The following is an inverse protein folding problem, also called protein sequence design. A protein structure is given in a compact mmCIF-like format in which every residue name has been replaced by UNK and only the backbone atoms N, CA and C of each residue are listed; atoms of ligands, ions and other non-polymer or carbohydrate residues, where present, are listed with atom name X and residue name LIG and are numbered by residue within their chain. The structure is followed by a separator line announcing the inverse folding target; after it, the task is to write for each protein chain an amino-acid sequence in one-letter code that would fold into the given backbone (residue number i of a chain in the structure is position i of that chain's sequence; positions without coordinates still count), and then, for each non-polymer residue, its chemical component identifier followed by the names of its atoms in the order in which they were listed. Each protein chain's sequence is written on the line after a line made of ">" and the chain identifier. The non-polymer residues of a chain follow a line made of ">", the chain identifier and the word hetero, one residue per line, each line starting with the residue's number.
data_IF_706886413036
#
_entry.id   IF_706886413036
#
_cell.length_a   1.000
_cell.length_b   1.000
_cell.length_c   1.000
_cell.angle_alpha   90.00
_cell.angle_beta   90.00
_cell.angle_gamma   90.00
#
_symmetry.space_group_name_H-M   'P 1'
#
loop_
_entity.id
_entity.type
_entity.pdbx_description
1 polymer ?
#
# COMPACT_ATOMS: atom_id res chain seq x y z
N UNK A 1 -18.35 -19.75 -39.12
CA UNK A 1 -17.74 -18.89 -37.48
C UNK A 1 -17.79 -17.25 -38.17
N UNK A 2 -18.79 -16.22 -37.33
CA UNK A 2 -19.20 -15.12 -37.82
C UNK A 2 -18.02 -13.80 -37.77
N UNK A 3 -17.85 -13.18 -38.21
CA UNK A 3 -16.94 -12.12 -38.35
C UNK A 3 -17.52 -11.11 -36.74
N UNK A 4 -16.07 -10.69 -36.01
CA UNK A 4 -16.21 -10.16 -35.09
C UNK A 4 -17.24 -9.03 -34.76
N UNK A 5 -18.44 -9.81 -34.38
CA UNK A 5 -19.63 -8.30 -33.92
C UNK A 5 -18.82 -8.63 -32.62
N UNK A 6 -18.32 -6.84 -32.43
CA UNK A 6 -17.99 -6.67 -31.12
C UNK A 6 -19.81 -5.64 -30.72
N UNK A 7 -19.42 -6.43 -29.35
CA UNK A 7 -21.31 -5.93 -28.73
C UNK A 7 -21.19 -4.12 -28.63
N UNK A 8 -19.95 -3.49 -29.28
CA UNK A 8 -20.06 -2.34 -28.57
C UNK A 8 -19.40 -1.64 -30.20
N UNK A 9 -19.56 -0.01 -29.78
CA UNK A 9 -18.73 0.55 -31.13
C UNK A 9 -17.87 1.63 -30.37
N UNK A 10 -16.62 2.18 -31.04
CA UNK A 10 -16.08 3.19 -30.39
C UNK A 10 -17.16 4.23 -30.35
N UNK A 11 -18.55 5.01 -31.04
CA UNK A 11 -19.20 5.90 -30.58
C UNK A 11 -20.29 5.60 -28.74
N UNK A 12 -20.04 4.43 -28.70
CA UNK A 12 -20.59 4.26 -27.24
C UNK A 12 -19.48 4.39 -26.33
N UNK A 13 -18.19 4.30 -26.45
CA UNK A 13 -17.33 4.52 -25.62
C UNK A 13 -17.07 5.68 -25.50
N UNK A 14 -16.62 6.70 -26.73
CA UNK A 14 -16.58 7.86 -26.65
C UNK A 14 -17.74 8.47 -25.97
N UNK A 15 -19.08 8.40 -25.85
CA UNK A 15 -20.32 8.95 -25.26
C UNK A 15 -19.91 8.76 -23.87
N UNK A 16 -20.04 7.23 -23.11
CA UNK A 16 -19.22 7.38 -21.97
C UNK A 16 -18.47 7.48 -21.19
N UNK A 17 -17.24 8.17 -22.23
CA UNK A 17 -16.02 8.72 -21.65
C UNK A 17 -16.52 10.30 -21.33
N UNK A 18 -16.90 10.77 -22.29
CA UNK A 18 -18.14 12.24 -22.03
C UNK A 18 -18.79 12.16 -21.19
N UNK A 19 -19.89 11.12 -20.49
CA UNK A 19 -20.45 11.14 -20.01
C UNK A 19 -20.46 9.79 -18.86
N UNK A 20 -19.92 10.68 -17.25
CA UNK A 20 -19.56 10.09 -16.38
C UNK A 20 -20.34 8.62 -16.29
N UNK A 21 -21.63 8.07 -16.44
CA UNK A 21 -22.33 6.93 -16.43
C UNK A 21 -23.27 6.69 -17.45
N UNK A 22 -23.46 5.59 -17.64
CA UNK A 22 -23.87 5.35 -18.63
C UNK A 22 -25.65 5.49 -19.05
N UNK A 23 -26.33 5.57 -18.59
CA UNK A 23 -27.65 6.58 -17.84
C UNK A 23 -27.94 7.82 -18.26
N UNK A 24 -26.35 8.42 -18.68
CA UNK A 24 -26.24 9.84 -18.98
C UNK A 24 -25.97 9.59 -20.64
N UNK A 25 -25.67 8.50 -21.50
CA UNK A 25 -25.80 8.69 -22.61
C UNK A 25 -27.12 8.17 -23.24
N UNK A 26 -26.61 8.45 -25.15
CA UNK A 26 -28.44 7.85 -25.71
C UNK A 26 -28.57 6.59 -25.05
N UNK A 27 -30.20 5.98 -25.47
CA UNK A 27 -30.27 4.84 -24.76
C UNK A 27 -29.54 3.34 -25.69
N UNK A 28 -29.42 3.83 -26.98
CA UNK A 28 -28.68 3.02 -27.32
C UNK A 28 -27.14 2.44 -27.33
N UNK A 29 -26.28 3.84 -26.98
CA UNK A 29 -24.88 3.34 -26.38
C UNK A 29 -25.20 2.88 -24.69
N UNK A 30 -26.77 3.18 -23.91
CA UNK A 30 -26.69 2.52 -22.78
C UNK A 30 -27.03 0.73 -22.85
N UNK A 31 -27.71 0.63 -23.45
CA UNK A 31 -27.92 -0.50 -23.77
C UNK A 31 -27.13 -1.71 -24.62
N UNK A 32 -26.07 -0.72 -25.07
CA UNK A 32 -25.15 -1.30 -25.83
C UNK A 32 -23.75 -1.83 -24.84
N UNK A 33 -23.66 -0.58 -23.85
CA UNK A 33 -22.58 -0.95 -23.01
C UNK A 33 -23.42 -1.83 -21.52
N UNK A 34 -24.21 -1.60 -21.50
CA UNK A 34 -25.01 -2.82 -20.44
C UNK A 34 -24.88 -4.04 -20.84
N UNK A 35 -24.93 -4.61 -22.05
CA UNK A 35 -24.93 -5.98 -22.61
C UNK A 35 -23.90 -6.21 -22.70
N UNK A 36 -22.69 -5.18 -22.54
CA UNK A 36 -21.23 -5.89 -23.11
C UNK A 36 -21.14 -6.32 -21.11
N UNK A 37 -21.50 -5.20 -20.41
CA UNK A 37 -21.24 -5.66 -19.08
C UNK A 37 -21.96 -6.66 -18.01
N UNK A 38 -23.35 -7.26 -19.10
CA UNK A 38 -24.19 -7.89 -18.31
C UNK A 38 -23.40 -9.07 -18.99
N UNK A 39 -22.94 -9.48 -20.12
CA UNK A 39 -22.02 -10.42 -20.68
C UNK A 39 -21.23 -11.03 -19.71
N UNK A 40 -19.71 -9.96 -20.12
CA UNK A 40 -18.94 -10.13 -19.22
C UNK A 40 -18.90 -9.92 -17.44
N UNK A 41 -19.38 -10.00 -16.98
CA UNK A 41 -19.94 -9.81 -15.70
C UNK A 41 -20.87 -11.27 -15.50
N UNK A 42 -21.43 -11.89 -16.07
CA UNK A 42 -21.77 -13.29 -15.98
C UNK A 42 -20.53 -14.30 -15.74
N UNK A 43 -20.00 -14.15 -16.73
CA UNK A 43 -18.61 -14.77 -17.38
C UNK A 43 -17.73 -14.94 -15.64
N UNK A 44 -17.62 -14.10 -15.42
CA UNK A 44 -16.72 -13.53 -14.10
C UNK A 44 -17.34 -13.80 -12.75
N UNK A 45 -18.11 -13.91 -12.56
CA UNK A 45 -19.51 -14.06 -11.86
C UNK A 45 -19.34 -16.03 -11.68
N UNK A 46 -19.33 -16.48 -12.54
CA UNK A 46 -19.47 -17.85 -12.70
C UNK A 46 -18.12 -18.33 -12.75
N UNK A 47 -17.13 -17.72 -12.99
CA UNK A 47 -15.63 -18.06 -12.50
C UNK A 47 -15.26 -18.23 -11.12
N UNK A 48 -16.06 -16.61 -10.91
CA UNK A 48 -15.55 -16.64 -8.88
C UNK A 48 -16.50 -17.03 -8.05
N UNK A 49 -17.91 -17.27 -7.85
CA UNK A 49 -18.60 -17.81 -7.36
C UNK A 49 -18.60 -19.20 -6.96
N UNK A 50 -17.46 -20.25 -7.32
CA UNK A 50 -17.21 -21.08 -6.76
C UNK A 50 -16.07 -20.89 -5.62
N UNK A 51 -15.36 -19.94 -5.30
CA UNK A 51 -14.80 -19.43 -4.33
C UNK A 51 -15.35 -18.93 -3.11
N UNK A 52 -16.77 -18.36 -3.15
CA UNK A 52 -17.61 -17.68 -2.18
C UNK A 52 -18.64 -18.78 -1.70
N UNK A 53 -18.51 -19.21 -0.81
CA UNK A 53 -19.13 -20.23 0.05
C UNK A 53 -20.80 -20.67 -0.20
N UNK A 54 -20.87 -20.07 -1.11
CA UNK A 54 -22.38 -20.91 -1.14
C UNK A 54 -22.75 -22.09 -2.08
N UNK A 55 -22.84 -23.21 -0.98
CA UNK A 55 -22.64 -24.40 -1.65
C UNK A 55 -24.51 -24.69 -1.51
N UNK A 56 -24.41 -24.42 -2.71
CA UNK A 56 -26.50 -24.76 -3.16
C UNK A 56 -27.12 -23.94 -4.51
N UNK A 57 -27.23 -22.75 -4.32
CA UNK A 57 -27.56 -21.70 -5.08
C UNK A 57 -26.42 -21.00 -6.24
N UNK A 58 -26.52 -21.09 -7.21
CA UNK A 58 -25.60 -20.43 -8.00
C UNK A 58 -26.79 -19.40 -9.08
N UNK A 59 -28.03 -19.57 -8.62
CA UNK A 59 -29.26 -18.74 -9.57
C UNK A 59 -29.03 -17.60 -9.35
N UNK A 60 -29.21 -17.05 -7.74
CA UNK A 60 -29.62 -15.63 -7.60
C UNK A 60 -27.92 -14.70 -7.88
N UNK A 61 -26.92 -15.56 -7.42
CA UNK A 61 -25.70 -14.45 -8.17
C UNK A 61 -25.28 -14.37 -9.81
N UNK A 62 -25.83 -15.17 -10.52
CA UNK A 62 -26.10 -15.14 -11.95
C UNK A 62 -27.03 -14.01 -12.01
N UNK A 63 -28.13 -13.62 -11.78
CA UNK A 63 -29.31 -12.65 -11.64
C UNK A 63 -28.79 -11.21 -11.52
N UNK A 64 -27.62 -11.06 -11.06
CA UNK A 64 -26.28 -9.71 -10.87
C UNK A 64 -25.72 -9.32 -11.54
N UNK A 65 -25.50 -10.14 -12.83
CA UNK A 65 -24.93 -9.84 -13.92
C UNK A 65 -25.40 -8.93 -14.34
N UNK A 66 -26.97 -8.45 -14.05
CA UNK A 66 -27.39 -7.05 -15.12
C UNK A 66 -26.67 -5.96 -14.08
N UNK A 67 -26.34 -5.77 -13.20
CA UNK A 67 -25.77 -4.92 -12.23
C UNK A 67 -24.14 -4.57 -12.42
N UNK A 68 -23.33 -5.24 -13.46
CA UNK A 68 -22.14 -5.83 -13.38
C UNK A 68 -21.37 -4.26 -14.12
N UNK A 69 -21.98 -3.53 -15.10
CA UNK A 69 -21.54 -2.38 -15.33
C UNK A 69 -21.63 -1.17 -14.97
N UNK A 70 -22.89 -1.35 -13.81
CA UNK A 70 -22.98 -0.54 -12.38
C UNK A 70 -21.81 -0.25 -11.50
N UNK A 71 -21.20 -1.98 -11.39
CA UNK A 71 -20.03 -1.72 -10.78
C UNK A 71 -18.89 -1.37 -11.02
N UNK A 72 -18.86 -1.81 -12.88
CA UNK A 72 -17.08 -1.27 -13.52
C UNK A 72 -17.36 0.30 -13.27
N UNK A 73 -18.84 0.96 -13.11
CA UNK A 73 -18.77 2.52 -13.33
C UNK A 73 -18.51 3.01 -11.65
N UNK A 74 -18.92 2.58 -10.85
CA UNK A 74 -18.53 2.81 -9.36
C UNK A 74 -17.30 2.51 -8.86
N UNK A 75 -16.87 1.42 -9.47
CA UNK A 75 -15.18 0.94 -9.47
C UNK A 75 -14.24 2.12 -10.38
N UNK A 76 -14.46 2.54 -11.53
CA UNK A 76 -13.90 3.14 -12.38
C UNK A 76 -14.05 4.94 -11.88
N UNK A 77 -14.94 5.26 -11.48
CA UNK A 77 -15.09 6.58 -10.81
C UNK A 77 -14.87 6.62 -9.31
N UNK A 78 -14.18 5.92 -8.42
CA UNK A 78 -13.67 5.73 -6.82
C UNK A 78 -12.29 5.42 -7.06
N UNK A 79 -11.68 4.26 -7.72
CA UNK A 79 -10.51 3.87 -8.29
C UNK A 79 -9.57 4.89 -8.88
N UNK A 80 -8.10 4.40 -7.99
CA UNK A 80 -7.05 5.04 -9.60
C UNK A 80 -6.25 4.00 -9.22
N UNK A 81 -5.40 3.90 -10.60
CA UNK A 81 -4.16 3.07 -10.97
C UNK A 81 -3.47 3.27 -9.57
N UNK A 82 -1.88 2.36 -10.06
CA UNK A 82 -0.62 2.68 -9.39
C UNK A 82 0.28 3.51 -9.88
N UNK A 83 -0.52 4.39 -10.91
CA UNK A 83 0.13 5.61 -10.54
C UNK A 83 -0.78 6.96 -10.13
N UNK A 84 -1.64 6.69 -9.48
CA UNK A 84 -2.52 8.18 -8.95
C UNK A 84 -3.82 8.39 -10.13
N UNK A 85 -3.07 8.04 -11.84
CA UNK A 85 -4.55 8.01 -12.66
C UNK A 85 -6.14 7.49 -12.69
N UNK A 86 -6.93 8.02 -12.35
CA UNK A 86 -8.33 7.04 -12.19
C UNK A 86 -8.52 6.55 -13.74
N UNK A 87 -9.31 5.21 -13.16
CA UNK A 87 -9.19 3.64 -14.07
C UNK A 87 -10.10 4.34 -15.36
N UNK A 88 -10.68 5.17 -15.80
CA UNK A 88 -11.59 5.96 -16.87
C UNK A 88 -10.54 6.40 -17.96
N UNK A 89 -9.72 6.98 -17.11
CA UNK A 89 -8.53 7.95 -17.86
C UNK A 89 -7.75 7.37 -17.90
N UNK A 90 -7.50 5.89 -17.81
CA UNK A 90 -5.82 5.34 -17.83
C UNK A 90 -6.25 4.39 -19.08
N UNK A 91 -7.92 3.94 -18.96
CA UNK A 91 -8.69 3.25 -20.01
C UNK A 91 -8.45 3.74 -21.15
N UNK A 92 -8.71 5.16 -21.48
CA UNK A 92 -8.66 5.61 -22.53
C UNK A 92 -6.98 6.02 -23.47
N UNK A 93 -6.61 6.64 -21.95
CA UNK A 93 -5.06 6.73 -22.45
C UNK A 93 -3.87 5.73 -23.26
N UNK A 94 -4.90 4.43 -22.46
CA UNK A 94 -3.89 2.89 -22.94
C UNK A 94 -4.54 2.95 -24.43
N UNK A 95 -5.90 3.21 -24.68
CA UNK A 95 -5.81 2.61 -26.19
C UNK A 95 -5.92 3.42 -26.89
N UNK A 96 -5.26 4.87 -26.77
CA UNK A 96 -4.77 5.80 -27.71
C UNK A 96 -3.04 5.10 -28.21
N UNK A 97 -2.41 4.60 -27.50
CA UNK A 97 -1.48 3.89 -27.97
C UNK A 97 -1.29 2.67 -28.59
N UNK A 98 -2.60 1.89 -29.02
CA UNK A 98 -3.09 0.89 -29.91
C UNK A 98 -3.16 1.11 -31.03
N UNK A 99 -3.04 0.03 -31.52
CA UNK A 99 -3.24 0.01 -33.26
C UNK A 99 -5.03 -0.05 -33.28
N UNK A 100 -6.18 -0.84 -32.91
CA UNK A 100 -6.90 -0.93 -32.33
C UNK A 100 -7.70 -0.60 -31.32
N UNK A 101 -7.96 0.90 -31.20
CA UNK A 101 -8.58 1.47 -30.11
C UNK A 101 -9.76 0.67 -29.65
N UNK A 102 -10.72 -0.11 -30.35
CA UNK A 102 -11.70 -0.43 -30.10
C UNK A 102 -11.58 -1.59 -29.03
N UNK A 103 -10.79 -2.42 -29.64
CA UNK A 103 -10.31 -3.93 -29.02
C UNK A 103 -9.64 -3.60 -27.70
N UNK A 104 -8.81 -2.48 -27.76
CA UNK A 104 -7.95 -2.42 -26.32
C UNK A 104 -9.10 -1.30 -24.93
N UNK A 105 -9.77 -0.49 -26.05
CA UNK A 105 -11.29 -0.44 -25.04
C UNK A 105 -11.13 -1.28 -24.17
N UNK A 106 -12.43 -2.43 -25.17
CA UNK A 106 -12.80 -3.42 -24.29
C UNK A 106 -12.11 -4.24 -23.64
N UNK A 107 -11.37 -4.87 -24.22
CA UNK A 107 -10.34 -5.25 -23.27
C UNK A 107 -9.67 -4.71 -21.76
N UNK A 108 -9.62 -3.70 -21.76
CA UNK A 108 -9.31 -3.07 -20.50
C UNK A 108 -10.56 -2.82 -19.91
N UNK A 109 -12.01 -2.75 -20.71
CA UNK A 109 -12.58 -2.46 -19.33
C UNK A 109 -13.00 -3.90 -18.89
N UNK A 110 -12.99 -4.85 -19.78
CA UNK A 110 -13.62 -5.97 -18.97
C UNK A 110 -12.66 -6.63 -18.39
N UNK A 111 -11.08 -6.33 -17.84
CA UNK A 111 -10.26 -6.28 -16.85
C UNK A 111 -10.34 -5.42 -15.70
N UNK A 112 -10.76 -4.16 -15.67
CA UNK A 112 -11.33 -3.32 -14.87
C UNK A 112 -13.33 -3.99 -14.21
N UNK A 113 -13.83 -4.63 -15.27
CA UNK A 113 -15.28 -5.39 -14.63
C UNK A 113 -14.89 -6.37 -14.04
N UNK A 114 -13.62 -6.99 -14.56
CA UNK A 114 -13.03 -8.72 -13.82
C UNK A 114 -12.95 -7.99 -12.15
N UNK A 115 -12.34 -6.98 -11.78
CA UNK A 115 -11.10 -6.75 -10.71
C UNK A 115 -12.92 -5.86 -9.67
N UNK A 116 -13.54 -5.30 -10.16
CA UNK A 116 -15.12 -4.85 -9.42
C UNK A 116 -15.84 -5.82 -9.24
N UNK A 117 -16.34 -6.55 -10.13
CA UNK A 117 -16.68 -8.05 -9.74
C UNK A 117 -16.07 -8.87 -8.63
N UNK A 118 -14.50 -8.53 -9.14
CA UNK A 118 -14.18 -9.41 -7.55
C UNK A 118 -14.34 -8.72 -6.25
N UNK A 119 -14.50 -7.42 -6.42
CA UNK A 119 -14.11 -6.74 -5.39
C UNK A 119 -16.14 -6.30 -4.65
N UNK A 120 -16.94 -6.97 -5.72
CA UNK A 120 -18.44 -6.63 -5.03
C UNK A 120 -18.40 -7.79 -4.53
N UNK A 121 -17.46 -8.92 -4.92
CA UNK A 121 -17.91 -10.80 -4.15
C UNK A 121 -17.39 -10.63 -3.11
N UNK A 122 -16.29 -9.53 -2.89
CA UNK A 122 -15.54 -9.63 -1.60
C UNK A 122 -16.51 -8.63 -0.39
N UNK A 123 -17.30 -8.25 -0.80
CA UNK A 123 -18.33 -7.29 -0.09
C UNK A 123 -19.44 -7.49 0.34
N UNK A 124 -19.96 -7.98 -0.66
CA UNK A 124 -21.47 -8.60 -0.52
C UNK A 124 -20.96 -10.34 0.05
N UNK A 125 -20.15 -11.38 -0.26
CA UNK A 125 -19.80 -12.71 -0.26
C UNK A 125 -18.58 -12.65 0.74
N UNK A 126 -18.89 -13.23 2.21
CA UNK A 126 -17.79 -13.30 3.18
C UNK A 126 -16.72 -15.01 1.88
N UNK A 127 -15.67 -14.64 1.68
CA UNK A 127 -15.10 -15.63 1.49
C UNK A 127 -14.75 -16.66 2.21
N UNK A 128 -15.14 -17.93 1.81
CA UNK A 128 -15.05 -19.24 2.35
C UNK A 128 -13.67 -19.78 3.40
N UNK A 129 -12.96 -18.66 3.43
CA UNK A 129 -11.87 -18.85 4.41
C UNK A 129 -12.05 -17.41 5.85
N UNK A 130 -12.74 -17.04 5.35
CA UNK A 130 -12.95 -15.41 6.23
C UNK A 130 -13.95 -15.69 7.35
N UNK A 131 -13.52 -16.28 8.62
CA UNK A 131 -13.95 -16.31 9.66
C UNK A 131 -14.67 -15.16 10.19
N UNK A 132 -16.06 -14.81 11.28
CA UNK A 132 -16.84 -13.76 11.35
C UNK A 132 -15.84 -13.52 12.45
N UNK A 133 -15.41 -12.41 13.09
CA UNK A 133 -14.48 -11.58 14.05
C UNK A 133 -15.72 -12.44 15.49
N UNK A 134 -17.00 -11.91 15.09
CA UNK A 134 -17.82 -12.23 15.91
C UNK A 134 -17.95 -13.94 16.42
N UNK A 135 -17.52 -14.78 15.74
CA UNK A 135 -17.29 -15.41 15.50
C UNK A 135 -16.77 -16.61 16.97
N UNK A 136 -17.67 -17.57 17.78
CA UNK A 136 -17.18 -18.32 19.08
C UNK A 136 -16.02 -18.70 18.67
N UNK A 137 -15.03 -18.76 19.58
CA UNK A 137 -13.71 -19.83 19.42
C UNK A 137 -14.24 -20.55 20.14
N UNK A 138 -14.70 -21.75 20.03
CA UNK A 138 -14.65 -23.38 20.83
C UNK A 138 -16.20 -24.35 20.58
N UNK A 139 -15.69 -25.35 20.46
CA UNK A 139 -16.67 -26.36 20.63
C UNK A 139 -17.13 -26.53 22.18
N UNK A 140 -17.72 -25.99 22.81
CA UNK A 140 -18.07 -26.22 24.11
C UNK A 140 -18.41 -25.00 24.92
N UNK A 141 -19.06 -25.38 25.89
CA UNK A 141 -20.33 -24.78 26.58
C UNK A 141 -19.89 -23.76 27.40
N UNK A 142 -18.77 -23.25 27.63
CA UNK A 142 -18.44 -22.26 28.74
C UNK A 142 -17.25 -21.73 28.07
N UNK A 143 -16.94 -21.12 26.96
CA UNK A 143 -16.11 -20.11 26.36
C UNK A 143 -16.84 -19.34 25.54
N UNK A 144 -17.01 -18.05 25.48
CA UNK A 144 -17.45 -16.82 24.78
C UNK A 144 -16.84 -16.23 24.00
N UNK A 145 -15.26 -16.37 23.91
CA UNK A 145 -14.31 -15.83 23.43
C UNK A 145 -14.48 -15.88 22.23
N UNK A 146 -14.95 -14.70 21.20
CA UNK A 146 -14.81 -14.59 20.00
C UNK A 146 -13.32 -14.17 19.20
N UNK A 147 -13.10 -14.29 18.06
CA UNK A 147 -12.02 -13.93 17.56
C UNK A 147 -11.13 -12.47 17.20
N UNK A 148 -12.68 -11.79 17.28
CA UNK A 148 -12.53 -10.09 17.63
C UNK A 148 -11.54 -9.93 18.92
N UNK A 149 -12.00 -11.03 20.26
CA UNK A 149 -10.93 -10.39 21.30
C UNK A 149 -9.66 -10.93 21.33
N UNK A 150 -9.04 -11.53 20.08
CA UNK A 150 -8.00 -12.27 19.84
C UNK A 150 -6.92 -11.35 19.03
N UNK A 151 -7.77 -10.26 18.21
CA UNK A 151 -7.38 -9.48 17.44
C UNK A 151 -6.54 -8.54 18.53
N UNK A 152 -5.14 -8.30 18.37
CA UNK A 152 -4.96 -7.00 19.22
C UNK A 152 -5.29 -5.92 19.02
N UNK A 153 -5.65 -5.24 19.98
CA UNK A 153 -6.66 -3.72 19.78
C UNK A 153 -5.94 -2.97 18.75
N UNK A 154 -6.57 -2.49 18.23
CA UNK A 154 -5.63 -0.75 17.76
C UNK A 154 -5.52 0.03 18.37
N UNK A 155 -3.92 -0.11 19.01
CA UNK A 155 -3.47 1.35 19.88
C UNK A 155 -4.70 1.90 20.66
N UNK A 156 -4.59 1.27 21.81
CA UNK A 156 -5.39 2.13 23.00
C UNK A 156 -4.86 3.30 22.83
N UNK A 157 -5.87 4.23 23.43
CA UNK A 157 -5.16 5.77 23.60
C UNK A 157 -4.27 5.76 24.86
N UNK A 158 -4.26 4.73 25.52
CA UNK A 158 -3.22 4.74 26.26
C UNK A 158 -1.66 4.34 25.85
N UNK A 159 -1.67 4.06 24.65
CA UNK A 159 -0.34 3.52 24.00
C UNK A 159 -0.03 4.46 22.94
N UNK A 160 -0.98 5.75 22.70
CA UNK A 160 -0.58 6.69 21.18
C UNK A 160 0.30 7.81 22.68
N UNK A 161 -0.69 7.97 23.68
CA UNK A 161 0.33 8.87 25.36
C UNK A 161 1.50 8.11 25.44
N UNK A 162 1.66 6.81 25.66
CA UNK A 162 2.95 5.97 25.73
C UNK A 162 4.27 6.28 24.43
N UNK A 163 3.80 6.30 23.66
CA UNK A 163 4.49 6.44 22.34
C UNK A 163 4.42 7.85 22.05
N UNK A 164 3.83 9.11 22.56
CA UNK A 164 4.28 10.30 22.63
C UNK A 164 5.73 10.47 23.66
N UNK A 165 5.53 9.57 24.60
CA UNK A 165 6.10 9.95 25.82
C UNK A 165 8.04 9.52 25.17
N UNK A 166 7.74 8.52 24.76
CA UNK A 166 9.09 7.69 24.17
C UNK A 166 9.30 8.73 23.28
N UNK A 167 8.49 9.28 21.80
CA UNK A 167 9.10 9.93 21.08
C UNK A 167 9.78 10.99 21.52
N UNK A 168 9.03 11.85 22.58
CA UNK A 168 9.71 13.07 23.44
C UNK A 168 11.14 12.76 23.91
N UNK A 169 11.52 11.71 24.65
CA UNK A 169 12.41 11.12 25.61
C UNK A 169 13.85 11.00 24.01
N UNK A 170 12.99 10.34 23.18
CA UNK A 170 13.84 10.10 22.01
C UNK A 170 14.00 11.63 21.26
N UNK A 171 13.59 12.55 21.03
CA UNK A 171 13.43 13.33 20.60
C UNK A 171 14.95 14.25 21.78
N UNK A 172 14.80 13.91 23.18
CA UNK A 172 15.48 15.06 23.73
C UNK A 172 16.69 14.38 23.99
N UNK A 173 17.08 12.99 23.69
CA UNK A 173 18.63 12.34 23.90
C UNK A 173 19.00 12.70 22.40
N UNK A 174 18.30 12.68 21.37
CA UNK A 174 18.64 12.92 19.96
C UNK A 174 19.36 14.27 20.25
N UNK A 175 18.73 14.88 20.69
CA UNK A 175 19.11 16.70 20.79
C UNK A 175 20.52 16.73 21.49
N UNK A 176 20.66 15.92 22.32
CA UNK A 176 22.16 15.74 23.21
C UNK A 176 23.02 15.42 22.88
N UNK A 177 22.77 14.42 22.07
CA UNK A 177 24.04 13.14 21.56
C UNK A 177 24.06 13.86 20.02
N UNK A 178 23.71 15.09 18.98
CA UNK A 178 23.90 15.24 17.68
C UNK A 178 24.86 16.04 17.82
N UNK A 179 24.79 17.36 18.70
CA UNK A 179 26.18 17.87 18.80
C UNK A 179 27.52 17.30 19.42
N UNK A 180 27.89 16.01 19.76
CA UNK A 180 28.52 15.67 19.82
C UNK A 180 29.22 14.52 18.60
N UNK A 181 28.68 13.96 17.73
CA UNK A 181 28.78 13.23 16.42
C UNK A 181 29.86 14.30 15.86
N UNK A 182 30.77 12.96 15.24
CA UNK A 182 31.74 13.64 14.12
C UNK A 182 31.49 13.38 13.22
N UNK A 183 31.66 13.76 12.11
CA UNK A 183 30.88 13.84 10.61
C UNK A 183 31.42 12.71 9.93
N UNK A 184 32.42 11.54 10.24
CA UNK A 184 32.08 10.53 10.09
C UNK A 184 30.97 9.93 10.60
N UNK A 185 30.42 9.90 12.06
CA UNK A 185 29.73 9.24 12.95
C UNK A 185 28.26 9.48 11.64
N UNK A 186 28.21 10.82 11.75
CA UNK A 186 26.69 11.42 11.05
C UNK A 186 27.07 10.63 9.67
N UNK A 187 27.73 10.48 9.11
CA UNK A 187 27.88 10.37 7.28
C UNK A 187 27.31 8.78 7.46
N UNK A 188 27.63 7.72 8.79
CA UNK A 188 27.51 6.26 8.76
C UNK A 188 26.21 6.18 9.01
N UNK A 189 25.56 6.82 10.41
CA UNK A 189 24.33 6.89 10.33
C UNK A 189 22.89 7.30 9.48
N UNK A 190 23.57 8.46 8.66
CA UNK A 190 22.72 8.88 7.29
C UNK A 190 22.34 8.00 6.65
N UNK A 191 23.78 7.16 6.52
CA UNK A 191 24.18 6.01 5.16
C UNK A 191 22.97 4.86 5.46
N UNK A 192 23.11 4.64 6.61
CA UNK A 192 21.78 3.53 7.51
C UNK A 192 20.64 3.97 7.07
N UNK A 193 19.85 4.76 8.06
CA UNK A 193 18.81 5.56 7.52
C UNK A 193 18.42 5.32 5.78
N UNK A 194 19.12 5.89 5.04
CA UNK A 194 18.91 5.61 3.61
C UNK A 194 18.63 4.44 2.91
N UNK A 195 19.33 3.32 3.92
CA UNK A 195 18.86 1.87 3.19
C UNK A 195 19.95 1.96 2.74
N UNK A 196 21.88 2.70 2.45
CA UNK A 196 22.97 1.76 2.02
C UNK A 196 23.96 0.93 3.51
N UNK A 197 24.36 -0.13 2.46
CA UNK A 197 25.09 -1.33 3.32
C UNK A 197 26.13 -0.44 3.78
N UNK A 198 26.94 -0.29 4.31
CA UNK A 198 28.23 -0.18 4.81
C UNK A 198 29.93 -0.35 4.35
N UNK A 199 29.53 -1.67 3.09
CA UNK A 199 30.22 -2.02 2.33
C UNK A 199 30.12 -1.18 1.23
N UNK A 200 29.75 0.17 0.84
CA UNK A 200 29.49 0.52 -0.43
C UNK A 200 30.94 1.07 -0.29
N UNK A 201 31.29 1.06 -1.42
CA UNK A 201 32.59 1.94 -1.84
C UNK A 201 32.52 2.91 -2.12
N UNK A 202 31.06 3.61 -2.36
CA UNK A 202 30.97 5.07 -2.43
C UNK A 202 30.60 5.98 -1.38
N UNK A 203 30.51 5.02 -0.04
CA UNK A 203 30.51 5.83 1.47
C UNK A 203 31.93 5.41 1.52
N UNK A 204 32.86 4.46 1.62
CA UNK A 204 34.42 4.51 2.27
C UNK A 204 34.83 5.39 1.33
N UNK A 205 35.12 5.93 -0.14
CA UNK A 205 35.23 7.39 -0.97
C UNK A 205 34.87 8.53 -0.21
N UNK A 206 33.74 8.83 0.06
CA UNK A 206 33.05 9.76 0.17
C UNK A 206 33.84 10.52 1.72
N UNK A 207 34.20 8.89 3.02
CA UNK A 207 34.37 9.43 4.62
C UNK A 207 35.45 9.50 4.58
N UNK A 208 36.61 9.34 3.74
CA UNK A 208 37.68 8.78 3.76
C UNK A 208 38.38 7.92 4.02
N UNK A 209 37.52 6.88 4.61
CA UNK A 209 38.00 5.58 5.43
C UNK A 209 37.66 4.58 4.93
N UNK A 210 38.40 3.46 5.09
CA UNK A 210 38.09 2.14 5.25
C UNK A 210 36.75 1.59 5.91
N UNK A 211 36.35 0.46 5.39
CA UNK A 211 34.88 0.21 5.38
C UNK A 211 34.70 -0.66 6.76
N UNK A 212 36.20 -1.31 7.20
CA UNK A 212 36.03 -1.72 8.53
C UNK A 212 36.02 -0.43 9.39
N UNK A 213 36.79 0.77 9.15
CA UNK A 213 36.40 1.85 10.35
C UNK A 213 34.48 2.06 10.15
N UNK A 214 33.84 2.07 8.80
CA UNK A 214 32.36 2.69 8.69
C UNK A 214 31.92 1.95 9.95
N UNK A 215 31.86 0.36 9.75
CA UNK A 215 31.33 -0.71 10.57
C UNK A 215 31.11 -0.32 11.99
N UNK A 216 32.83 -0.35 12.50
CA UNK A 216 33.45 -0.15 13.74
C UNK A 216 32.78 0.87 14.39
N UNK A 217 32.54 2.58 13.63
CA UNK A 217 32.34 3.63 13.99
C UNK A 217 30.65 3.79 13.89
N UNK A 218 29.46 2.83 13.50
CA UNK A 218 28.13 2.93 13.51
C UNK A 218 28.11 1.79 14.91
N UNK A 219 29.04 0.85 15.20
CA UNK A 219 28.64 0.15 16.62
C UNK A 219 29.28 0.72 17.40
N UNK A 220 30.25 1.67 17.46
CA UNK A 220 30.57 2.61 18.78
C UNK A 220 29.39 3.94 19.12
N UNK A 221 29.04 4.54 18.01
CA UNK A 221 27.81 5.16 18.22
C UNK A 221 26.90 4.57 19.09
N UNK A 222 26.17 3.30 18.16
CA UNK A 222 25.29 2.46 19.08
C UNK A 222 25.54 2.19 20.33
N UNK A 223 26.67 1.85 20.73
CA UNK A 223 27.01 1.25 21.89
C UNK A 223 27.45 2.84 23.01
N UNK A 224 27.66 3.65 22.24
CA UNK A 224 27.44 4.83 23.47
C UNK A 224 25.85 5.63 23.61
N UNK A 225 25.57 5.51 23.12
CA UNK A 225 23.93 5.72 22.79
C UNK A 225 23.01 4.80 23.74
N UNK A 226 23.70 3.25 23.90
CA UNK A 226 22.96 2.53 24.40
C UNK A 226 23.27 2.91 25.97
N UNK A 227 24.68 3.00 26.34
CA UNK A 227 25.54 3.47 27.37
C UNK A 227 24.64 4.60 28.10
N UNK A 228 24.71 5.49 27.25
CA UNK A 228 23.86 6.57 28.04
C UNK A 228 23.03 6.56 28.52
N UNK A 229 22.00 5.95 27.75
CA UNK A 229 20.11 5.72 28.21
C UNK A 229 20.07 4.51 29.23
N UNK A 230 21.26 3.68 29.20
CA UNK A 230 21.24 2.52 30.82
C UNK A 230 21.67 3.34 31.55
N UNK A 231 22.64 4.25 31.51
CA UNK A 231 23.23 5.13 32.91
C UNK A 231 21.62 6.19 33.41
N UNK A 232 21.10 6.69 32.02
CA UNK A 232 19.84 7.83 32.51
C UNK A 232 18.64 6.72 32.85
N UNK A 233 18.81 5.50 32.76
CA UNK A 233 17.33 5.05 33.23
C UNK A 233 17.69 3.46 33.71
N UNK A 234 18.41 3.48 35.41
CA UNK A 234 18.56 2.40 35.56
C UNK A 234 17.63 1.71 35.70
N UNK A 235 16.41 1.85 36.31
CA UNK A 235 14.96 0.81 36.35
C UNK A 235 14.33 0.04 35.18
N UNK A 236 15.02 1.05 33.60
CA UNK A 236 14.33 0.46 32.98
C UNK A 236 14.36 -0.96 32.11
N UNK A 237 13.56 -1.70 31.32
CA UNK A 237 13.78 -3.07 30.98
C UNK A 237 15.04 -2.92 29.83
N UNK A 238 15.45 -3.59 29.52
CA UNK A 238 16.68 -3.78 28.52
C UNK A 238 15.47 -3.66 26.95
N UNK A 239 14.30 -3.94 27.11
CA UNK A 239 13.73 -3.98 25.47
C UNK A 239 13.30 -2.96 25.90
N UNK A 240 12.70 -2.15 26.71
CA UNK A 240 12.26 -0.50 26.62
C UNK A 240 13.61 0.54 26.06
N UNK A 241 15.08 -0.17 26.97
CA UNK A 241 16.11 0.54 26.52
C UNK A 241 16.60 0.86 25.17
N UNK A 242 16.03 -0.73 24.25
CA UNK A 242 16.64 -1.04 23.06
C UNK A 242 15.34 -0.13 22.00
N UNK A 243 14.58 -0.29 22.19
CA UNK A 243 13.14 0.81 21.93
C UNK A 243 13.53 2.12 21.40
N UNK A 244 13.86 2.64 23.01
CA UNK A 244 14.55 4.32 23.42
C UNK A 244 15.60 4.29 21.83
N UNK A 245 17.02 3.21 21.90
CA UNK A 245 17.60 3.64 21.62
C UNK A 245 17.60 3.81 20.16
N UNK A 246 16.91 3.07 19.41
CA UNK A 246 15.91 2.92 18.50
C UNK A 246 15.91 4.31 17.63
N UNK A 247 14.45 4.66 18.71
CA UNK A 247 13.69 6.20 18.42
C UNK A 247 14.88 7.10 18.13
N UNK A 248 16.01 7.52 19.44
CA UNK A 248 16.90 8.23 19.42
C UNK A 248 17.35 8.04 17.51
N UNK A 249 18.21 6.91 17.23
CA UNK A 249 18.76 7.15 15.87
C UNK A 249 17.71 7.57 15.12
N UNK A 250 16.67 7.19 14.98
CA UNK A 250 15.04 7.69 14.13
C UNK A 250 15.57 9.05 14.58
N UNK A 251 15.39 10.14 15.37
CA UNK A 251 15.13 11.37 15.80
C UNK A 251 16.70 12.19 14.99
N UNK A 252 17.88 11.20 15.07
CA UNK A 252 18.96 11.35 14.31
C UNK A 252 18.99 11.92 13.14
N UNK A 253 18.25 10.71 12.60
CA UNK A 253 18.44 10.42 11.18
C UNK A 253 17.52 11.77 10.13
N UNK A 254 16.42 11.87 11.39
CA UNK A 254 15.91 12.66 10.47
C UNK A 254 16.23 14.06 10.71
N UNK A 255 17.00 14.79 11.25
CA UNK A 255 18.12 15.81 11.59
C UNK A 255 19.29 15.99 10.73
N UNK A 256 19.97 14.76 10.44
CA UNK A 256 20.75 15.03 9.41
C UNK A 256 20.07 14.79 7.67
N UNK A 257 18.18 14.56 7.49
CA UNK A 257 18.22 14.39 6.48
C UNK A 257 17.27 15.98 6.48
N UNK A 258 17.10 16.65 7.29
CA UNK A 258 16.74 18.01 7.46
C UNK A 258 18.08 19.18 6.98
N UNK A 259 19.23 18.71 7.54
CA UNK A 259 20.07 19.59 7.22
C UNK A 259 20.53 19.56 5.85
N UNK A 260 20.12 18.78 4.81
CA UNK A 260 20.74 18.29 3.64
C UNK A 260 21.87 17.64 3.95
N UNK A 261 22.30 16.62 4.54
CA UNK A 261 23.73 16.62 4.68
C UNK A 261 24.17 15.73 3.66
N UNK A 262 23.44 15.74 2.72
CA UNK A 262 23.87 14.87 1.16
C UNK A 262 22.53 15.28 0.43
N UNK A 263 22.74 16.07 -0.40
CA UNK A 263 22.13 16.52 -1.69
C UNK A 263 22.46 14.79 -2.49
N UNK A 264 20.97 14.39 -2.79
CA UNK A 264 21.00 13.33 -3.80
C UNK A 264 20.72 14.46 -5.85
N UNK A 265 21.72 13.74 -6.46
CA UNK A 265 21.56 14.47 -7.69
C UNK A 265 20.31 13.93 -8.39
N UNK A 266 19.44 14.39 -9.41
CA UNK A 266 18.71 13.68 -9.72
C UNK A 266 18.74 12.57 -10.05
N UNK A 267 20.26 11.73 -10.95
CA UNK A 267 20.78 10.45 -10.84
C UNK A 267 20.27 9.74 -10.09
N UNK A 268 19.99 10.09 -8.76
CA UNK A 268 20.38 8.92 -7.97
C UNK A 268 21.68 8.81 -6.78
N UNK A 269 22.76 9.40 -7.75
CA UNK A 269 24.05 9.51 -7.00
C UNK A 269 24.35 10.96 -6.43
N UNK A 270 24.83 10.51 -5.16
CA UNK A 270 25.28 11.51 -3.97
C UNK A 270 26.46 12.59 -4.54
N UNK A 271 25.63 14.03 -4.57
CA UNK A 271 26.71 14.83 -4.87
C UNK A 271 27.44 15.30 -3.25
N UNK A 272 28.92 15.92 -3.67
CA UNK A 272 29.30 15.93 -2.77
C UNK A 272 29.12 17.68 -2.65
N UNK A 273 28.77 17.93 -1.35
CA UNK A 273 28.49 19.47 -1.18
C UNK A 273 30.00 20.03 -0.83
N UNK A 274 29.66 21.07 -1.18
CA UNK A 274 30.89 21.98 -1.04
C UNK A 274 31.56 22.63 0.11
#
# INVERSE_FOLDING_TARGET
>A
MNENSHPTSEADWLSWKTHCAARLCPPETEASLKRFGTLRGRGYLQQFASGFGRSGNRSPILAEAEHAWHWLETYAAVGTSRQGKRYKDWLFARAEQGHDWLAMVEAGASMLLRDAVREQLRREHAPKLMVSLQQPMGEGLQGTCTLEELIPDQVSPTDSTTDWEWQQLALTHAQRCYPTLTETEKLVLWARDQGYTLNDPQLAERGKVSMNVLYRTYRSVVTRISLELKAAYPGESPASLIQLARLVLEQIALRLNSENFCQKDPSGFLMEVE
#
